data_IF_478046560091
#
_entry.id   IF_478046560091
#
_cell.length_a   1.000
_cell.length_b   1.000
_cell.length_c   1.000
_cell.angle_alpha   90.00
_cell.angle_beta   90.00
_cell.angle_gamma   90.00
#
_symmetry.space_group_name_H-M   'P 1'
#
loop_
_entity.id
_entity.type
_entity.pdbx_description
1 polymer ?
#
# COMPACT_ATOMS: atom_id res chain seq x y z
N UNK A 1 12.06 12.84 34.19
CA UNK A 1 13.09 12.69 33.10
C UNK A 1 12.61 13.74 32.18
N UNK A 2 13.62 14.45 31.50
CA UNK A 2 13.34 15.70 30.68
C UNK A 2 13.60 14.81 29.60
N UNK A 3 12.20 14.81 28.35
CA UNK A 3 12.69 14.19 27.08
C UNK A 3 13.58 15.03 25.79
N UNK A 4 14.52 15.13 25.72
CA UNK A 4 14.91 15.81 24.67
C UNK A 4 14.70 15.28 23.72
N UNK A 5 14.58 16.29 22.47
CA UNK A 5 14.09 15.96 21.05
C UNK A 5 15.65 16.48 20.10
N UNK A 6 15.82 15.17 19.44
CA UNK A 6 16.77 15.37 18.70
C UNK A 6 16.20 15.52 17.56
N UNK A 7 16.83 16.43 16.40
CA UNK A 7 16.19 16.29 14.87
C UNK A 7 17.01 15.36 14.26
N UNK A 8 16.37 14.43 13.11
CA UNK A 8 17.77 13.57 13.16
C UNK A 8 16.62 13.68 11.11
N UNK A 9 17.88 13.69 10.18
CA UNK A 9 17.66 13.80 8.75
C UNK A 9 17.35 12.13 8.37
N UNK A 10 15.92 11.91 8.41
CA UNK A 10 15.32 10.75 7.85
C UNK A 10 15.92 10.20 6.42
N UNK A 11 15.86 11.20 5.45
CA UNK A 11 16.36 10.81 4.42
C UNK A 11 17.42 11.93 3.85
N UNK A 12 18.09 12.03 3.10
CA UNK A 12 19.38 12.93 3.09
C UNK A 12 19.70 12.83 1.64
N UNK A 13 18.59 14.06 0.54
CA UNK A 13 19.76 14.04 -0.90
C UNK A 13 19.52 12.67 -1.83
N UNK A 14 18.87 11.71 -1.71
CA UNK A 14 18.53 10.13 -2.62
C UNK A 14 17.71 11.07 -4.10
N UNK A 15 18.52 10.34 -5.10
CA UNK A 15 17.83 10.40 -6.66
C UNK A 15 17.65 9.45 -7.24
N UNK A 16 16.25 9.02 -7.79
CA UNK A 16 16.73 7.46 -8.81
C UNK A 16 15.13 7.51 -9.19
N UNK A 17 15.12 6.69 -10.23
CA UNK A 17 13.93 6.73 -11.46
C UNK A 17 13.87 5.33 -11.39
N UNK A 18 12.76 4.61 -11.79
CA UNK A 18 11.96 3.60 -11.48
C UNK A 18 11.15 3.84 -12.87
N UNK A 19 11.29 2.78 -14.11
CA UNK A 19 10.70 2.76 -15.33
C UNK A 19 9.06 2.40 -15.30
N UNK A 20 8.54 2.33 -16.26
CA UNK A 20 7.04 1.45 -16.16
C UNK A 20 7.45 0.26 -16.26
N UNK A 21 6.87 -0.99 -15.90
CA UNK A 21 7.06 -2.55 -16.01
C UNK A 21 9.03 -2.54 -15.22
N UNK A 22 9.38 -2.16 -14.61
CA UNK A 22 10.56 -1.89 -13.39
C UNK A 22 10.47 -2.74 -12.07
N UNK A 23 11.11 -3.68 -11.50
CA UNK A 23 10.71 -3.90 -10.20
C UNK A 23 12.14 -3.45 -9.89
N UNK A 24 11.91 -3.20 -8.48
CA UNK A 24 12.98 -2.26 -7.96
C UNK A 24 12.72 -2.87 -6.55
N UNK A 25 14.28 -3.85 -6.15
CA UNK A 25 14.18 -3.77 -4.10
C UNK A 25 15.33 -2.76 -3.66
N UNK A 26 14.29 -1.95 -2.62
CA UNK A 26 14.78 -1.01 -2.07
C UNK A 26 15.42 -1.38 -0.88
N UNK A 27 16.36 -1.78 -0.32
CA UNK A 27 17.37 -2.13 0.72
C UNK A 27 18.31 -1.25 1.10
N UNK A 28 18.20 -1.68 2.70
CA UNK A 28 19.18 -1.15 3.55
C UNK A 28 18.90 -1.41 5.06
N UNK A 29 19.93 -1.00 6.09
CA UNK A 29 19.67 -1.54 7.13
C UNK A 29 18.33 -0.78 8.19
N UNK A 30 17.93 -0.64 8.94
CA UNK A 30 16.91 -0.38 9.79
C UNK A 30 17.64 1.00 10.25
N UNK A 31 16.48 1.79 10.14
CA UNK A 31 16.73 3.00 10.48
C UNK A 31 17.11 4.10 8.72
N UNK A 32 17.72 3.71 8.03
CA UNK A 32 18.42 3.39 6.41
C UNK A 32 17.18 4.52 6.26
N UNK A 33 16.25 5.42 6.70
CA UNK A 33 14.82 6.27 5.91
C UNK A 33 13.96 5.08 5.29
N UNK A 34 14.28 4.22 4.51
CA UNK A 34 13.58 3.54 3.52
C UNK A 34 11.82 3.46 3.74
N UNK A 35 11.01 3.20 4.69
CA UNK A 35 10.27 3.45 4.61
C UNK A 35 9.58 5.17 5.04
N UNK A 36 10.86 5.90 5.11
CA UNK A 36 9.89 6.98 5.24
C UNK A 36 10.05 7.68 3.85
N UNK A 37 10.95 7.08 3.08
CA UNK A 37 10.94 7.31 1.60
C UNK A 37 9.64 7.03 0.82
N UNK A 38 9.26 5.42 1.56
CA UNK A 38 7.78 4.98 0.51
C UNK A 38 6.56 5.53 1.09
N UNK A 39 6.76 6.42 2.51
CA UNK A 39 5.40 7.06 2.38
C UNK A 39 5.22 8.41 2.16
N UNK A 40 6.83 8.67 1.46
CA UNK A 40 7.05 10.05 0.65
C UNK A 40 6.72 10.18 -0.90
N UNK A 41 6.68 8.57 -1.38
CA UNK A 41 6.56 8.36 -2.60
C UNK A 41 5.29 8.25 -2.51
N UNK A 42 4.36 7.59 -1.38
CA UNK A 42 2.49 7.39 -1.08
C UNK A 42 2.13 8.41 -1.26
N UNK A 43 2.67 10.14 -1.38
CA UNK A 43 2.07 11.07 -0.04
C UNK A 43 1.47 11.11 1.36
N UNK A 44 2.18 10.07 2.06
CA UNK A 44 1.56 9.81 3.37
C UNK A 44 2.34 11.29 3.93
N UNK A 45 3.69 11.15 3.70
CA UNK A 45 4.45 12.20 4.25
C UNK A 45 5.18 13.52 2.88
N UNK A 46 5.11 14.89 3.33
CA UNK A 46 5.68 15.41 2.25
C UNK A 46 7.31 15.77 2.60
N UNK A 47 7.89 15.75 2.02
CA UNK A 47 9.17 16.02 1.89
C UNK A 47 9.41 17.02 2.57
N UNK A 48 10.76 17.54 3.08
CA UNK A 48 11.06 18.48 3.43
C UNK A 48 11.78 19.24 2.31
N UNK A 49 12.02 18.69 1.25
CA UNK A 49 12.83 19.67 0.15
C UNK A 49 13.01 18.34 -1.00
N UNK A 50 13.58 18.63 -1.97
CA UNK A 50 13.64 18.17 -3.18
C UNK A 50 12.44 18.17 -4.44
N UNK A 51 12.05 17.51 -4.71
CA UNK A 51 10.97 16.89 -5.89
C UNK A 51 10.97 15.34 -5.95
N UNK A 52 9.84 14.91 -6.27
CA UNK A 52 8.93 13.49 -6.11
C UNK A 52 7.91 13.33 -7.29
N UNK A 53 7.62 12.74 -8.25
CA UNK A 53 6.89 12.34 -9.13
C UNK A 53 6.46 10.94 -9.16
N UNK A 54 5.09 10.38 -8.97
CA UNK A 54 5.07 9.05 -8.95
C UNK A 54 3.56 8.99 -10.21
N UNK A 55 3.76 8.06 -11.04
CA UNK A 55 2.64 8.03 -12.15
C UNK A 55 2.51 9.54 -12.66
N UNK A 56 3.48 10.07 -12.88
CA UNK A 56 3.43 11.34 -13.38
C UNK A 56 2.93 12.94 -12.57
N UNK A 57 2.49 12.56 -11.49
CA UNK A 57 1.66 13.38 -10.36
C UNK A 57 2.79 13.20 -8.97
N UNK A 58 2.48 15.04 -8.17
CA UNK A 58 3.24 15.29 -7.45
C UNK A 58 2.50 14.31 -6.24
N UNK A 59 2.72 13.54 -5.24
CA UNK A 59 2.36 13.04 -4.09
C UNK A 59 1.69 13.89 -2.98
N UNK A 60 2.35 14.89 -2.71
CA UNK A 60 2.05 15.68 -1.67
C UNK A 60 0.99 16.80 -2.45
N UNK A 61 1.02 16.93 -3.25
CA UNK A 61 -0.26 18.11 -3.76
C UNK A 61 -1.31 17.10 -4.66
N UNK A 62 -1.05 16.21 -4.60
CA UNK A 62 -2.22 15.42 -5.89
C UNK A 62 -2.16 13.89 -5.30
N UNK A 63 -2.65 13.77 -3.93
CA UNK A 63 -1.91 12.53 -3.13
C UNK A 63 -3.82 11.64 -3.79
N UNK A 64 -4.78 12.66 -3.65
CA UNK A 64 -6.12 12.04 -4.21
C UNK A 64 -5.95 11.07 -5.49
N UNK A 65 -5.86 11.81 -6.46
CA UNK A 65 -5.52 11.15 -7.67
C UNK A 65 -4.38 10.41 -8.07
N UNK A 66 -3.63 10.77 -7.00
CA UNK A 66 -2.36 9.26 -7.02
C UNK A 66 -2.73 8.23 -6.26
N UNK A 67 -3.40 7.94 -4.92
CA UNK A 67 -3.92 6.91 -4.68
C UNK A 67 -5.29 6.34 -5.24
N UNK A 68 -5.64 6.68 -6.57
CA UNK A 68 -6.60 5.60 -7.77
C UNK A 68 -5.31 5.13 -8.93
N UNK A 69 -4.22 5.24 -8.27
CA UNK A 69 -3.19 5.18 -9.60
C UNK A 69 -2.49 4.08 -9.00
N UNK A 70 -1.76 4.34 -7.77
CA UNK A 70 -0.96 3.45 -7.14
C UNK A 70 -1.53 2.22 -5.67
N UNK A 71 -1.49 0.98 -5.49
CA UNK A 71 -1.58 0.07 -4.36
C UNK A 71 -0.33 0.49 -3.81
N UNK A 72 -0.94 0.35 -2.41
CA UNK A 72 0.14 0.20 -1.20
C UNK A 72 -0.11 -0.75 -0.45
N UNK A 73 1.03 -1.58 0.00
CA UNK A 73 0.66 -2.70 1.43
C UNK A 73 1.89 -2.23 2.42
N UNK A 74 1.55 -1.69 3.11
CA UNK A 74 2.43 -1.54 4.55
C UNK A 74 2.29 -2.68 5.57
N UNK A 75 3.78 -3.38 5.71
CA UNK A 75 3.87 -4.81 6.28
C UNK A 75 3.29 -4.41 8.11
N UNK A 76 2.14 -5.58 8.57
CA UNK A 76 1.60 -5.91 9.53
C UNK A 76 0.42 -5.22 10.34
N UNK A 77 -0.26 -4.45 9.05
CA UNK A 77 -1.62 -4.48 9.72
C UNK A 77 -2.52 -4.59 8.11
N UNK A 78 -3.48 -5.78 7.97
CA UNK A 78 -4.26 -6.58 6.98
C UNK A 78 -5.01 -4.94 6.66
N UNK A 79 -5.20 -4.50 5.52
CA UNK A 79 -6.41 -3.75 4.92
C UNK A 79 -7.36 -4.39 5.07
N UNK A 80 -7.34 -5.74 5.68
CA UNK A 80 -9.32 -6.91 5.14
C UNK A 80 -9.71 -6.23 6.57
N UNK A 81 -10.63 -6.66 7.08
CA UNK A 81 -11.59 -6.09 7.98
C UNK A 81 -11.77 -7.42 9.04
N UNK A 82 -11.32 -7.12 10.17
CA UNK A 82 -10.88 -8.45 10.89
C UNK A 82 -12.44 -9.33 11.20
N UNK A 83 -13.62 -8.44 11.51
CA UNK A 83 -14.67 -8.78 11.64
C UNK A 83 -15.70 -9.77 10.72
N UNK A 84 -15.13 -9.03 9.55
CA UNK A 84 -15.95 -9.49 8.54
C UNK A 84 -15.25 -10.56 7.67
N UNK A 85 -16.16 -11.23 7.19
CA UNK A 85 -15.68 -12.38 5.32
C UNK A 85 -15.06 -11.72 4.63
N UNK A 86 -13.62 -12.37 4.31
CA UNK A 86 -12.79 -11.41 2.97
C UNK A 86 -13.32 -11.05 1.98
N UNK A 87 -14.64 -11.33 1.47
CA UNK A 87 -15.29 -11.05 0.08
C UNK A 87 -15.95 -9.62 0.62
N UNK A 88 -15.89 -9.34 2.07
CA UNK A 88 -16.70 -7.99 2.24
C UNK A 88 -15.71 -6.82 2.60
N UNK A 89 -14.46 -7.27 3.10
CA UNK A 89 -13.13 -6.17 2.58
C UNK A 89 -13.30 -5.88 1.20
N UNK A 90 -13.39 -7.09 0.22
CA UNK A 90 -12.98 -6.65 -1.17
C UNK A 90 -14.12 -5.70 -1.81
N UNK A 91 -15.49 -6.05 -1.02
CA UNK A 91 -16.96 -4.84 -1.56
C UNK A 91 -16.58 -3.91 -1.17
N UNK A 92 -16.08 -3.64 0.29
CA UNK A 92 -15.74 -2.66 0.43
C UNK A 92 -14.58 -1.21 0.16
N UNK A 93 -13.75 -1.70 0.26
CA UNK A 93 -12.92 -1.33 -0.96
C UNK A 93 -13.36 -0.76 -2.49
N UNK A 94 -13.72 -1.79 -3.20
CA UNK A 94 -14.34 -1.61 -3.96
C UNK A 94 -15.41 -0.16 -4.17
N UNK A 95 -15.79 -0.11 -2.88
CA UNK A 95 -16.42 1.24 -3.05
C UNK A 95 -15.96 2.48 -2.79
N UNK A 96 -14.83 2.07 -1.60
CA UNK A 96 -14.39 3.48 -1.42
C UNK A 96 -13.41 3.59 -2.52
N UNK A 97 -12.72 2.72 -3.39
CA UNK A 97 -11.98 3.02 -4.81
C UNK A 97 -13.28 3.51 -5.72
N UNK A 98 -14.44 3.35 -5.69
CA UNK A 98 -15.41 3.57 -6.68
C UNK A 98 -14.98 3.04 -8.30
N UNK A 99 -15.23 1.48 -7.95
CA UNK A 99 -14.45 0.40 -9.15
C UNK A 99 -15.63 0.05 -10.08
N UNK A 100 -15.93 0.13 -10.77
CA UNK A 100 -17.54 -0.56 -11.98
C UNK A 100 -17.53 -1.93 -11.29
N UNK A 101 -18.25 -2.32 -11.87
CA UNK A 101 -18.89 -3.55 -11.05
C UNK A 101 -18.30 -4.80 -12.00
N UNK A 102 -17.98 -4.67 -13.37
CA UNK A 102 -17.48 -5.21 -14.33
C UNK A 102 -16.06 -5.62 -14.33
N UNK A 103 -15.52 -4.51 -13.81
CA UNK A 103 -13.77 -4.85 -13.48
C UNK A 103 -13.67 -5.20 -12.29
N UNK A 104 -14.29 -4.95 -11.12
CA UNK A 104 -14.39 -5.90 -9.84
C UNK A 104 -14.73 -7.25 -10.36
N UNK A 105 -15.67 -7.82 -10.36
CA UNK A 105 -16.19 -9.11 -11.06
C UNK A 105 -14.35 -9.58 -11.73
N UNK A 106 -14.07 -9.31 -12.74
CA UNK A 106 -13.30 -9.77 -13.90
C UNK A 106 -11.54 -9.56 -12.79
N UNK A 107 -11.79 -8.53 -11.83
CA UNK A 107 -10.34 -8.89 -11.18
C UNK A 107 -10.50 -10.03 -9.93
N UNK A 108 -11.79 -9.47 -9.09
CA UNK A 108 -11.73 -10.70 -7.77
C UNK A 108 -11.70 -11.78 -8.23
N UNK A 109 -12.34 -12.61 -9.60
CA UNK A 109 -12.37 -13.57 -10.54
C UNK A 109 -10.72 -13.89 -10.66
N UNK A 110 -10.19 -13.65 -11.23
CA UNK A 110 -8.87 -13.37 -11.76
C UNK A 110 -7.78 -13.68 -10.04
N UNK A 111 -7.97 -13.00 -9.43
CA UNK A 111 -7.42 -13.08 -7.99
C UNK A 111 -7.51 -14.20 -7.58
N UNK A 112 -8.63 -14.56 -7.31
CA UNK A 112 -9.67 -16.34 -6.72
C UNK A 112 -8.99 -17.04 -7.65
N UNK A 113 -8.53 -17.19 -8.56
CA UNK A 113 -7.74 -18.07 -9.23
C UNK A 113 -6.46 -18.18 -8.95
N UNK A 114 -6.02 -17.39 -9.16
CA UNK A 114 -4.79 -17.14 -9.19
C UNK A 114 -3.96 -17.41 -7.88
N UNK A 115 -4.61 -16.72 -6.51
CA UNK A 115 -4.11 -17.18 -5.58
C UNK A 115 -5.17 -18.11 -4.46
N UNK A 116 -5.57 -19.15 -5.28
CA UNK A 116 -6.33 -19.88 -4.73
C UNK A 116 -7.33 -19.31 -3.24
N UNK A 117 -7.93 -18.52 -3.34
CA UNK A 117 -8.97 -17.76 -2.09
C UNK A 117 -10.16 -18.37 -2.12
N UNK A 118 -10.73 -19.41 -2.85
CA UNK A 118 -12.20 -19.64 -3.33
C UNK A 118 -12.88 -20.00 -1.77
N UNK A 119 -12.18 -21.17 -0.79
CA UNK A 119 -12.48 -21.46 0.15
C UNK A 119 -12.13 -20.16 1.63
N UNK A 120 -11.80 -19.29 1.00
CA UNK A 120 -11.50 -18.02 2.24
C UNK A 120 -12.13 -16.95 2.40
N UNK A 121 -13.06 -16.75 0.86
CA UNK A 121 -13.96 -15.55 0.24
C UNK A 121 -14.96 -15.30 1.24
N UNK A 122 -15.70 -16.79 2.14
CA UNK A 122 -16.67 -16.52 3.11
C UNK A 122 -16.47 -16.26 4.24
N UNK A 123 -14.79 -16.79 4.96
CA UNK A 123 -14.26 -16.89 6.07
C UNK A 123 -14.15 -15.55 6.88
N UNK A 124 -15.04 -15.27 7.82
CA UNK A 124 -14.25 -14.19 8.95
C UNK A 124 -12.51 -13.93 8.68
N UNK A 125 -12.41 -12.81 8.82
CA UNK A 125 -10.44 -12.58 8.64
C UNK A 125 -10.11 -13.12 9.31
N UNK A 126 -10.42 -12.88 10.87
CA UNK A 126 -9.50 -13.20 11.82
C UNK A 126 -9.44 -14.74 12.25
N UNK A 127 -10.10 -15.29 11.34
CA UNK A 127 -10.36 -16.98 11.30
C UNK A 127 -9.14 -17.46 10.45
N UNK A 128 -8.90 -16.61 9.33
CA UNK A 128 -7.57 -16.76 8.69
C UNK A 128 -6.08 -16.59 9.07
N UNK A 129 -5.60 -17.48 9.04
CA UNK A 129 -3.81 -17.57 9.25
C UNK A 129 -3.06 -16.55 8.51
N UNK A 130 -2.05 -16.23 9.37
CA UNK A 130 -1.36 -14.94 8.84
C UNK A 130 -0.77 -15.13 7.28
N UNK A 131 -0.22 -16.09 7.20
CA UNK A 131 -0.20 -16.49 5.35
C UNK A 131 -1.39 -16.35 4.37
N UNK A 132 -2.61 -16.87 4.93
CA UNK A 132 -3.99 -16.47 4.02
C UNK A 132 -4.46 -15.40 4.36
N UNK A 133 -4.27 -14.24 5.15
CA UNK A 133 -4.21 -12.97 4.89
C UNK A 133 -2.87 -11.91 4.61
N UNK A 134 -1.98 -12.34 4.40
CA UNK A 134 -0.74 -12.21 3.27
C UNK A 134 -1.22 -12.00 2.31
N UNK A 135 -1.99 -13.41 1.63
CA UNK A 135 -2.17 -13.91 0.34
C UNK A 135 -3.44 -13.28 0.08
N UNK A 136 -4.81 -13.10 1.03
CA UNK A 136 -6.31 -12.18 0.32
C UNK A 136 -5.95 -10.80 0.35
#
# INVERSE_FOLDING_TARGET
LRYEKRAVRAVDGISFRVRRGEMVGYIGPNGAGKSTTIKMLTGILTPSGGRLRVAGLDPARQRLALTRRIGVVFGQRTTLWWDLPLIDSYRLMRHLYDVPLGRYRETLDRCVEQLELADLLHVPVRQLSLGQRMRG
#
